data_IF_762400969710
#
_entry.id   IF_762400969710
#
_cell.length_a   1.000
_cell.length_b   1.000
_cell.length_c   1.000
_cell.angle_alpha   90.00
_cell.angle_beta   90.00
_cell.angle_gamma   90.00
#
_symmetry.space_group_name_H-M   'P 1'
#
loop_
_entity.id
_entity.type
_entity.pdbx_description
1 polymer ?
#
# COMPACT_ATOMS: atom_id res chain seq x y z
N UNK A 1 69.11 71.24 12.26
CA UNK A 1 68.66 73.04 11.97
C UNK A 1 67.15 73.20 11.78
N UNK A 2 66.50 73.10 12.89
CA UNK A 2 65.42 74.15 13.33
C UNK A 2 64.55 74.23 12.07
N UNK A 3 63.46 74.75 12.47
CA UNK A 3 62.31 75.23 13.79
C UNK A 3 61.14 75.04 12.88
N UNK A 4 59.97 73.97 14.08
CA UNK A 4 59.28 75.35 14.86
C UNK A 4 58.20 75.65 13.74
N UNK A 5 57.02 75.16 14.09
CA UNK A 5 55.90 76.05 14.97
C UNK A 5 54.57 75.21 14.45
N UNK A 6 53.02 75.32 15.20
CA UNK A 6 53.21 75.21 16.30
C UNK A 6 51.44 74.77 16.51
N UNK A 7 51.20 74.33 17.29
CA UNK A 7 50.09 73.46 17.91
C UNK A 7 49.23 74.47 18.88
N UNK A 8 47.71 75.07 18.70
CA UNK A 8 47.22 74.68 20.23
C UNK A 8 45.76 74.23 19.38
N UNK A 9 44.97 73.21 19.38
CA UNK A 9 44.43 73.08 20.86
C UNK A 9 42.79 73.49 21.31
N UNK A 10 41.63 72.80 21.64
CA UNK A 10 40.81 72.83 21.75
C UNK A 10 39.68 72.89 20.71
N UNK A 11 38.11 72.31 20.77
CA UNK A 11 37.62 71.38 21.89
C UNK A 11 36.31 71.44 21.52
N UNK A 12 35.83 69.96 21.52
CA UNK A 12 34.45 69.60 21.53
C UNK A 12 33.19 70.09 20.32
N UNK A 13 32.08 68.86 20.37
CA UNK A 13 31.16 68.78 19.93
C UNK A 13 30.87 68.85 18.37
N UNK A 14 30.10 67.87 18.16
CA UNK A 14 28.21 67.23 17.87
C UNK A 14 28.60 66.17 17.16
N UNK A 15 27.67 65.22 17.27
CA UNK A 15 26.59 64.32 16.55
C UNK A 15 26.81 64.12 15.58
N UNK A 16 27.30 63.05 14.86
CA UNK A 16 25.88 62.33 14.04
C UNK A 16 25.84 61.08 13.94
N UNK A 17 25.23 60.38 14.86
CA UNK A 17 24.86 58.92 15.00
C UNK A 17 23.68 59.03 13.67
N UNK A 18 23.85 58.56 12.24
CA UNK A 18 22.96 57.89 11.57
C UNK A 18 22.55 56.29 11.30
N UNK A 19 21.53 55.74 11.81
CA UNK A 19 20.75 54.97 11.24
C UNK A 19 21.44 53.71 10.63
N UNK A 20 22.21 52.54 11.53
CA UNK A 20 21.56 51.08 10.66
C UNK A 20 21.22 50.34 11.83
N UNK A 21 19.40 50.81 11.05
CA UNK A 21 18.69 49.50 12.10
C UNK A 21 17.24 49.64 11.92
N UNK A 22 16.65 49.10 10.67
CA UNK A 22 15.65 48.96 10.22
C UNK A 22 15.74 47.87 9.21
N UNK A 23 16.48 47.12 8.61
CA UNK A 23 16.52 46.21 7.83
C UNK A 23 17.07 44.80 7.71
N UNK A 24 17.67 44.84 9.13
CA UNK A 24 18.13 43.55 9.36
C UNK A 24 16.96 42.80 10.01
N UNK A 25 16.18 43.22 11.13
CA UNK A 25 15.15 43.26 11.48
C UNK A 25 14.07 42.16 10.71
N UNK A 26 13.45 42.65 9.87
CA UNK A 26 12.76 42.04 8.82
C UNK A 26 13.34 40.69 8.54
N UNK A 27 14.82 40.79 7.69
CA UNK A 27 15.06 39.75 7.12
C UNK A 27 14.95 38.27 8.62
N UNK A 28 15.67 38.82 9.79
CA UNK A 28 15.43 37.64 10.64
C UNK A 28 14.28 36.61 10.64
N UNK A 29 13.22 38.01 10.87
CA UNK A 29 11.56 37.41 10.91
C UNK A 29 11.28 36.83 9.86
N UNK A 30 11.75 37.18 8.50
CA UNK A 30 11.53 36.08 7.22
C UNK A 30 11.73 34.88 7.20
N UNK A 31 13.60 35.01 7.98
CA UNK A 31 14.07 33.50 7.90
C UNK A 31 13.27 32.53 9.00
N UNK A 32 13.35 33.14 10.27
CA UNK A 32 12.52 32.44 11.09
C UNK A 32 10.82 31.96 10.57
N UNK A 33 10.08 32.83 9.91
CA UNK A 33 8.69 32.28 9.41
C UNK A 33 9.20 31.07 8.69
N UNK A 34 10.39 31.14 7.49
CA UNK A 34 10.42 30.68 6.76
C UNK A 34 10.89 28.91 7.11
N UNK A 35 12.02 28.80 7.75
CA UNK A 35 11.84 27.81 9.14
C UNK A 35 11.04 27.37 9.73
N UNK A 36 10.39 27.89 10.23
CA UNK A 36 9.20 27.08 11.08
C UNK A 36 8.16 26.89 9.53
N UNK A 37 7.69 27.22 8.68
CA UNK A 37 7.39 26.85 7.13
C UNK A 37 7.98 25.16 6.84
N UNK A 38 9.00 25.62 6.72
CA UNK A 38 9.91 24.21 6.29
C UNK A 38 10.00 22.86 7.78
N UNK A 39 10.14 23.11 8.99
CA UNK A 39 9.59 22.40 9.79
C UNK A 39 8.08 21.88 9.48
N UNK A 40 7.11 22.38 10.02
CA UNK A 40 5.99 21.94 9.58
C UNK A 40 5.62 21.43 8.70
N UNK A 41 6.32 21.43 7.06
CA UNK A 41 6.14 21.14 6.01
C UNK A 41 6.60 19.30 5.64
N UNK A 42 8.15 19.25 7.06
CA UNK A 42 9.08 18.31 6.71
C UNK A 42 8.18 17.11 7.82
N UNK A 43 7.43 17.78 9.08
CA UNK A 43 6.15 17.11 9.54
C UNK A 43 5.17 16.27 9.08
N UNK A 44 4.48 17.26 7.90
CA UNK A 44 3.62 16.94 7.33
C UNK A 44 3.88 15.32 6.59
N UNK A 45 5.16 15.84 5.62
CA UNK A 45 5.63 14.59 4.73
C UNK A 45 6.23 13.56 6.07
N UNK A 46 6.83 13.67 6.63
CA UNK A 46 7.55 12.32 7.72
C UNK A 46 5.97 11.85 8.05
N UNK A 47 4.86 12.39 8.43
CA UNK A 47 3.89 11.62 8.71
C UNK A 47 3.18 11.40 7.55
N UNK A 48 2.61 11.57 6.00
CA UNK A 48 2.53 11.31 5.12
C UNK A 48 3.24 9.89 4.61
N UNK A 49 4.85 10.14 4.53
CA UNK A 49 5.52 8.80 4.45
C UNK A 49 5.41 7.74 5.18
N UNK A 50 4.85 7.94 6.40
CA UNK A 50 4.82 6.67 7.70
C UNK A 50 3.23 6.29 7.33
N UNK A 51 2.24 7.07 6.93
CA UNK A 51 1.34 6.42 6.48
C UNK A 51 1.05 6.04 4.93
N UNK A 52 2.00 6.05 4.20
CA UNK A 52 2.24 5.35 2.82
C UNK A 52 3.01 3.75 3.18
N UNK A 53 3.89 4.23 3.73
CA UNK A 53 4.53 3.02 3.99
C UNK A 53 3.70 1.93 4.68
N UNK A 54 3.01 2.70 5.90
CA UNK A 54 1.85 1.60 6.85
C UNK A 54 1.09 1.17 5.48
N UNK A 55 -0.11 1.80 4.29
CA UNK A 55 -0.54 1.67 3.48
C UNK A 55 0.11 0.54 1.90
N UNK A 56 1.03 0.69 2.02
CA UNK A 56 2.23 0.20 1.01
C UNK A 56 2.12 -1.81 2.07
N UNK A 57 2.37 -1.60 3.14
CA UNK A 57 2.78 -2.79 3.81
C UNK A 57 1.51 -3.34 3.77
N UNK A 58 0.08 -2.94 4.28
CA UNK A 58 -1.11 -3.02 4.60
C UNK A 58 -1.74 -4.08 3.30
N UNK A 59 -1.46 -3.01 2.28
CA UNK A 59 -1.28 -3.53 0.75
C UNK A 59 -0.50 -5.03 0.38
N UNK A 60 0.26 -5.17 0.75
CA UNK A 60 0.93 -6.21 0.39
C UNK A 60 0.71 -7.52 0.67
N UNK A 61 0.32 -7.19 2.18
CA UNK A 61 -0.61 -8.07 3.30
C UNK A 61 -1.91 -8.75 2.53
N UNK A 62 -3.02 -7.84 2.53
CA UNK A 62 -4.02 -8.12 1.85
C UNK A 62 -3.98 -8.91 0.59
N UNK A 63 -2.81 -8.66 -0.48
CA UNK A 63 -2.62 -8.89 -2.01
C UNK A 63 -2.34 -10.82 -1.53
N UNK A 64 -1.71 -11.03 -0.64
CA UNK A 64 -1.13 -12.43 0.18
C UNK A 64 -2.13 -13.08 0.13
N UNK A 65 -2.93 -12.28 1.03
CA UNK A 65 -4.35 -13.19 1.42
C UNK A 65 -5.78 -13.25 0.70
N UNK A 66 -5.56 -12.76 -0.40
CA UNK A 66 -6.33 -12.70 -1.87
C UNK A 66 -5.88 -13.78 -2.42
N UNK A 67 -4.34 -14.14 -2.31
CA UNK A 67 -3.88 -14.85 -3.52
C UNK A 67 -4.34 -16.57 -2.94
N UNK A 68 -3.76 -16.28 -1.40
CA UNK A 68 -4.29 -17.40 -0.68
C UNK A 68 -5.67 -18.26 -0.80
N UNK A 69 -6.50 -17.30 -0.88
CA UNK A 69 -7.75 -17.19 -0.52
C UNK A 69 -9.03 -17.57 -1.74
N UNK A 70 -8.05 -17.29 -2.86
CA UNK A 70 -8.48 -16.76 -4.62
C UNK A 70 -9.18 -18.73 -4.82
N UNK A 71 -8.53 -19.83 -4.37
CA UNK A 71 -9.15 -21.17 -4.72
C UNK A 71 -9.67 -21.31 -3.99
N UNK A 72 -10.23 -21.00 -2.83
CA UNK A 72 -10.68 -21.48 -1.56
C UNK A 72 -12.37 -21.70 -1.64
N UNK A 73 -12.82 -20.73 -2.29
CA UNK A 73 -14.61 -21.07 -2.70
C UNK A 73 -14.51 -22.37 -4.06
N UNK A 74 -13.87 -21.95 -4.65
CA UNK A 74 -14.30 -23.51 -5.52
C UNK A 74 -13.38 -24.78 -5.41
N UNK A 75 -12.67 -25.07 -4.35
CA UNK A 75 -12.17 -26.07 -3.38
C UNK A 75 -13.54 -26.65 -2.55
N UNK A 76 -14.26 -25.30 -1.92
CA UNK A 76 -15.50 -26.05 -1.00
C UNK A 76 -16.44 -26.44 -2.01
N UNK A 77 -16.48 -25.78 -3.03
CA UNK A 77 -17.49 -26.24 -3.94
C UNK A 77 -17.22 -27.79 -4.82
N UNK A 78 -16.02 -28.29 -4.90
CA UNK A 78 -15.63 -29.62 -5.59
C UNK A 78 -15.68 -30.42 -4.53
N UNK A 79 -15.62 -30.04 -3.36
CA UNK A 79 -15.91 -31.23 -1.92
C UNK A 79 -17.34 -31.95 -1.92
N UNK A 80 -18.08 -32.02 -2.36
CA UNK A 80 -19.39 -32.45 -2.04
C UNK A 80 -19.16 -33.32 -3.36
N UNK A 81 -18.76 -33.03 -4.82
CA UNK A 81 -18.53 -33.98 -5.64
C UNK A 81 -17.70 -35.58 -5.29
N UNK A 82 -16.52 -34.97 -4.39
CA UNK A 82 -15.45 -35.80 -3.99
C UNK A 82 -16.03 -36.57 -3.12
N UNK A 83 -17.16 -35.95 -1.77
CA UNK A 83 -17.91 -36.99 -1.11
C UNK A 83 -18.78 -38.21 -1.55
N UNK A 84 -19.55 -37.55 -3.27
CA UNK A 84 -19.96 -38.54 -3.70
C UNK A 84 -19.65 -39.40 -4.31
N UNK A 85 -18.20 -39.05 -4.71
CA UNK A 85 -17.39 -40.30 -5.57
C UNK A 85 -16.79 -41.28 -4.28
N UNK A 86 -16.57 -41.05 -3.34
CA UNK A 86 -16.71 -41.85 -1.58
C UNK A 86 -17.71 -42.80 -1.96
N UNK A 87 -18.99 -41.88 -1.85
CA UNK A 87 -20.25 -42.54 -1.31
C UNK A 87 -20.55 -44.04 -2.56
N UNK A 88 -20.06 -43.55 -3.98
CA UNK A 88 -20.15 -44.52 -5.08
C UNK A 88 -19.16 -45.63 -5.17
N UNK A 89 -17.92 -45.33 -4.83
CA UNK A 89 -16.71 -46.11 -4.56
C UNK A 89 -17.50 -47.23 -3.51
N UNK A 90 -17.96 -46.96 -2.26
CA UNK A 90 -18.15 -47.87 -1.06
C UNK A 90 -19.78 -48.46 -1.79
N UNK A 91 -20.60 -47.63 -2.52
CA UNK A 91 -21.94 -48.59 -2.71
C UNK A 91 -21.62 -49.73 -4.10
N UNK A 92 -20.58 -49.11 -4.83
CA UNK A 92 -20.43 -50.26 -6.07
C UNK A 92 -19.61 -51.47 -5.72
N UNK A 93 -18.59 -51.65 -4.40
CA UNK A 93 -18.12 -52.73 -3.40
C UNK A 93 -19.33 -53.50 -3.16
N UNK A 94 -20.42 -52.87 -2.51
CA UNK A 94 -21.26 -53.77 -2.48
C UNK A 94 -22.36 -54.31 -3.44
N UNK A 95 -22.28 -53.75 -4.80
CA UNK A 95 -23.31 -53.92 -5.87
C UNK A 95 -22.80 -55.11 -6.72
N UNK A 96 -23.46 -56.15 -7.87
CA UNK A 96 -22.74 -56.52 -8.96
C UNK A 96 -23.77 -56.02 -10.00
N UNK A 97 -24.29 -55.06 -9.89
CA UNK A 97 -25.61 -54.49 -10.62
C UNK A 97 -24.42 -53.36 -11.75
N UNK A 98 -24.04 -53.57 -12.55
CA UNK A 98 -23.14 -53.09 -13.67
C UNK A 98 -23.60 -51.37 -13.92
N UNK A 99 -25.06 -51.65 -14.30
CA UNK A 99 -26.10 -50.63 -14.56
C UNK A 99 -26.29 -49.58 -13.41
N UNK A 100 -26.63 -50.29 -13.03
CA UNK A 100 -26.61 -48.78 -11.25
C UNK A 100 -25.10 -47.84 -11.14
N UNK A 101 -24.09 -49.06 -11.33
CA UNK A 101 -22.71 -48.75 -11.13
C UNK A 101 -22.22 -47.21 -12.05
N UNK A 102 -22.59 -47.73 -13.05
CA UNK A 102 -22.52 -46.73 -14.65
C UNK A 102 -23.21 -45.47 -14.55
N UNK A 103 -24.97 -45.94 -14.06
CA UNK A 103 -25.49 -44.75 -13.75
C UNK A 103 -25.30 -43.49 -12.73
N UNK A 104 -24.87 -44.07 -11.65
CA UNK A 104 -24.04 -43.53 -10.30
C UNK A 104 -22.92 -42.78 -10.48
N UNK A 105 -21.95 -42.91 -11.17
CA UNK A 105 -21.02 -42.65 -11.88
C UNK A 105 -21.57 -41.44 -12.84
N UNK A 106 -22.28 -41.43 -13.81
CA UNK A 106 -22.56 -40.83 -14.59
C UNK A 106 -23.55 -38.93 -13.83
N UNK A 107 -24.08 -39.51 -13.08
CA UNK A 107 -24.78 -38.42 -12.28
C UNK A 107 -23.61 -37.73 -11.20
N UNK A 108 -22.66 -38.17 -10.46
CA UNK A 108 -22.03 -37.45 -10.30
C UNK A 108 -21.07 -36.53 -10.93
N UNK A 109 -20.45 -37.01 -12.40
CA UNK A 109 -19.59 -36.42 -13.73
C UNK A 109 -20.80 -35.07 -14.18
N UNK A 110 -22.34 -35.34 -14.03
CA UNK A 110 -22.71 -34.51 -14.53
C UNK A 110 -22.77 -33.07 -13.45
N UNK A 111 -22.81 -33.90 -11.76
CA UNK A 111 -22.99 -32.75 -11.03
C UNK A 111 -21.22 -31.31 -10.66
N UNK A 112 -20.45 -32.59 -11.04
CA UNK A 112 -19.39 -32.11 -11.23
C UNK A 112 -19.41 -30.72 -12.23
N UNK A 113 -19.07 -31.28 -13.59
CA UNK A 113 -19.86 -30.40 -14.55
C UNK A 113 -20.93 -29.00 -14.63
N UNK A 114 -21.70 -29.64 -13.41
CA UNK A 114 -22.67 -28.04 -13.22
C UNK A 114 -22.17 -27.89 -12.32
N UNK A 115 -21.28 -28.35 -11.53
CA UNK A 115 -20.59 -26.95 -9.88
C UNK A 115 -19.74 -26.23 -11.04
N UNK A 116 -18.74 -26.98 -11.45
CA UNK A 116 -17.94 -26.37 -12.45
C UNK A 116 -18.33 -24.78 -13.30
N UNK A 117 -19.11 -24.72 -14.23
CA UNK A 117 -20.02 -24.13 -14.60
C UNK A 117 -20.90 -23.33 -13.53
N UNK A 118 -21.12 -23.43 -12.71
CA UNK A 118 -21.73 -21.84 -11.69
C UNK A 118 -20.55 -21.26 -10.51
N UNK A 119 -19.15 -21.73 -11.40
CA UNK A 119 -18.12 -21.46 -11.09
C UNK A 119 -17.39 -20.78 -12.05
N UNK A 120 -18.37 -20.70 -13.07
CA UNK A 120 -18.00 -19.66 -14.43
C UNK A 120 -17.09 -20.36 -15.39
N UNK A 121 -16.65 -21.70 -14.74
CA UNK A 121 -15.96 -22.69 -16.10
C UNK A 121 -16.72 -23.31 -17.35
N UNK A 122 -16.62 -23.17 -18.68
CA UNK A 122 -17.50 -23.38 -20.00
C UNK A 122 -16.54 -24.45 -20.32
N UNK A 123 -16.77 -25.67 -20.78
CA UNK A 123 -16.08 -26.73 -21.59
C UNK A 123 -15.21 -25.56 -23.27
N UNK A 124 -13.85 -25.77 -23.33
CA UNK A 124 -13.82 -25.35 -24.98
C UNK A 124 -13.88 -26.20 -25.90
N UNK A 125 -14.25 -25.56 -26.78
CA UNK A 125 -14.78 -26.67 -28.66
C UNK A 125 -13.61 -26.92 -28.75
N UNK A 126 -13.44 -28.10 -28.49
CA UNK A 126 -12.32 -28.61 -30.00
C UNK A 126 -12.47 -29.02 -31.27
N UNK A 127 -11.57 -28.54 -32.34
CA UNK A 127 -11.74 -29.52 -33.33
C UNK A 127 -10.82 -30.58 -33.64
N UNK A 128 -11.34 -31.54 -33.66
CA UNK A 128 -10.36 -32.93 -33.41
C UNK A 128 -9.89 -32.82 -34.73
#
# INVERSE_FOLDING_TARGET
MTEESDKPSEQNEEQTAQETTPVVDEKEVQIEELKAKLEETNDKYLRLYSEFDNFRKRTAKEKVELMQTAGEDVFKSILPVLDDFERAIKSNTETTDVKAVTDGVQLIFNKFQSTLTHKGLSEMKTVG
#
